data_IF_350443966144
#
_entry.id   IF_350443966144
#
_cell.length_a   1.000
_cell.length_b   1.000
_cell.length_c   1.000
_cell.angle_alpha   90.00
_cell.angle_beta   90.00
_cell.angle_gamma   90.00
#
_symmetry.space_group_name_H-M   'P 1'
#
loop_
_entity.id
_entity.type
_entity.pdbx_description
1 polymer ?
#
# COMPACT_ATOMS: atom_id res chain seq x y z
N UNK A 1 -39.98 24.20 4.73
CA UNK A 1 -39.11 23.94 5.65
C UNK A 1 -37.63 23.42 5.49
N UNK A 2 -36.89 24.67 4.97
CA UNK A 2 -35.73 23.52 4.06
C UNK A 2 -34.74 22.87 5.17
N UNK A 3 -34.56 21.15 4.58
CA UNK A 3 -33.69 20.34 5.36
C UNK A 3 -32.41 20.72 4.80
N UNK A 4 -31.58 21.98 5.12
CA UNK A 4 -30.66 22.39 4.57
C UNK A 4 -29.44 21.25 4.45
N UNK A 5 -28.54 21.43 3.97
CA UNK A 5 -26.94 20.09 3.66
C UNK A 5 -26.54 19.59 4.72
N UNK A 6 -26.82 20.41 5.96
CA UNK A 6 -26.08 20.01 6.88
C UNK A 6 -26.97 18.71 7.59
N UNK A 7 -28.27 18.13 7.19
CA UNK A 7 -29.20 17.63 8.08
C UNK A 7 -29.04 16.50 7.03
N UNK A 8 -28.75 16.20 5.70
CA UNK A 8 -28.44 15.42 4.77
C UNK A 8 -26.89 14.35 5.27
N UNK A 9 -26.15 15.63 5.38
CA UNK A 9 -24.93 15.26 5.95
C UNK A 9 -24.60 14.25 7.10
N UNK A 10 -25.48 15.27 8.50
CA UNK A 10 -25.77 13.89 9.32
C UNK A 10 -25.98 12.58 9.54
N UNK A 11 -27.48 12.50 8.53
CA UNK A 11 -28.72 11.21 8.19
C UNK A 11 -27.34 10.67 7.19
N UNK A 12 -26.14 10.84 6.72
CA UNK A 12 -25.05 9.79 6.41
C UNK A 12 -24.51 9.62 6.70
N UNK A 13 -24.16 10.34 7.90
CA UNK A 13 -22.43 9.83 8.96
C UNK A 13 -23.42 8.86 9.90
N UNK A 14 -24.59 9.03 10.32
CA UNK A 14 -25.11 7.94 10.88
C UNK A 14 -25.42 7.02 10.34
N UNK A 15 -25.96 6.66 8.90
CA UNK A 15 -26.05 5.41 8.17
C UNK A 15 -24.78 4.52 8.09
N UNK A 16 -23.96 5.85 7.95
CA UNK A 16 -22.27 4.84 7.17
C UNK A 16 -21.98 4.57 9.22
N UNK A 17 -21.98 5.68 9.58
CA UNK A 17 -21.50 4.57 11.57
C UNK A 17 -22.62 2.78 11.75
N UNK A 18 -23.48 2.96 11.43
CA UNK A 18 -24.62 1.94 12.00
C UNK A 18 -24.40 0.91 11.01
N UNK A 19 -23.51 0.93 9.05
CA UNK A 19 -23.54 0.20 8.92
C UNK A 19 -22.20 -0.66 8.69
N UNK A 20 -21.06 -0.16 9.11
CA UNK A 20 -19.89 -0.33 9.32
C UNK A 20 -19.38 -1.93 10.44
N UNK A 21 -19.15 -3.00 10.12
CA UNK A 21 -19.21 -4.45 11.06
C UNK A 21 -17.79 -3.45 12.19
N UNK A 22 -17.75 -4.52 12.70
CA UNK A 22 -16.43 -4.59 13.22
C UNK A 22 -15.38 -4.55 12.78
N UNK A 23 -13.98 -3.60 13.41
CA UNK A 23 -13.36 -3.34 13.04
C UNK A 23 -12.20 -4.62 12.70
N UNK A 24 -12.94 -5.53 13.11
CA UNK A 24 -11.70 -6.55 12.87
C UNK A 24 -12.64 -7.21 11.48
N UNK A 25 -13.70 -7.23 11.69
CA UNK A 25 -14.33 -7.85 10.57
C UNK A 25 -13.77 -6.98 9.28
N UNK A 26 -13.45 -5.90 8.95
CA UNK A 26 -12.84 -5.20 8.54
C UNK A 26 -11.70 -5.45 8.05
N UNK A 27 -11.04 -5.46 8.64
CA UNK A 27 -9.77 -6.14 8.29
C UNK A 27 -9.46 -7.87 7.52
N UNK A 28 -10.41 -8.38 8.10
CA UNK A 28 -10.74 -10.10 7.68
C UNK A 28 -11.11 -9.57 6.25
N UNK A 29 -12.13 -9.01 6.15
CA UNK A 29 -12.66 -8.53 4.25
C UNK A 29 -11.68 -7.56 3.76
N UNK A 30 -10.73 -7.21 4.30
CA UNK A 30 -9.72 -6.66 3.52
C UNK A 30 -8.68 -7.50 3.06
N UNK A 31 -8.06 -8.02 3.91
CA UNK A 31 -7.19 -9.34 3.87
C UNK A 31 -7.70 -10.13 2.76
N UNK A 32 -8.61 -10.61 3.11
CA UNK A 32 -9.88 -11.39 1.24
C UNK A 32 -9.95 -10.87 0.40
N UNK A 33 -10.15 -9.25 0.42
CA UNK A 33 -10.10 -8.84 -0.89
C UNK A 33 -8.87 -8.31 -1.81
N UNK A 34 -7.24 -8.44 -0.55
CA UNK A 34 -6.28 -8.34 -1.20
C UNK A 34 -6.14 -9.52 -1.75
N UNK A 35 -5.90 -10.58 -1.73
CA UNK A 35 -5.65 -11.67 -1.84
C UNK A 35 -6.61 -12.01 -3.37
N UNK A 36 -7.54 -11.61 -3.48
CA UNK A 36 -8.63 -11.96 -4.40
C UNK A 36 -7.92 -11.00 -5.57
N UNK A 37 -7.88 -9.41 -5.24
CA UNK A 37 -7.05 -8.81 -5.89
C UNK A 37 -5.23 -9.01 -6.80
N UNK A 38 -4.96 -9.41 -5.74
CA UNK A 38 -3.66 -10.12 -6.36
C UNK A 38 -3.76 -11.26 -7.21
N UNK A 39 -4.74 -12.03 -6.82
CA UNK A 39 -4.78 -13.29 -7.85
C UNK A 39 -5.47 -13.07 -9.65
N UNK A 40 -6.19 -11.92 -9.33
CA UNK A 40 -6.88 -11.04 -10.77
C UNK A 40 -5.58 -10.45 -11.27
N UNK A 41 -4.76 -9.73 -10.47
CA UNK A 41 -4.00 -8.58 -11.56
C UNK A 41 -2.78 -9.78 -11.62
N UNK A 42 -2.58 -10.43 -11.16
CA UNK A 42 -1.73 -11.72 -11.91
C UNK A 42 -1.36 -12.24 -12.70
N UNK A 43 -3.17 -12.67 -13.05
CA UNK A 43 -3.62 -13.31 -13.96
C UNK A 43 -3.79 -12.57 -15.47
N UNK A 44 -4.23 -10.91 -14.50
CA UNK A 44 -3.88 -9.90 -16.27
C UNK A 44 -2.94 -9.54 -16.39
N UNK A 45 -1.62 -10.46 -15.96
CA UNK A 45 -0.14 -10.26 -16.39
C UNK A 45 0.37 -8.66 -15.79
N UNK A 46 -0.16 -8.08 -14.67
CA UNK A 46 0.48 -7.00 -14.36
C UNK A 46 2.22 -6.80 -13.88
N UNK A 47 2.80 -6.33 -14.59
CA UNK A 47 4.41 -5.46 -14.38
C UNK A 47 4.38 -4.21 -14.60
N UNK A 48 5.47 -4.18 -13.35
CA UNK A 48 6.57 -2.92 -13.69
C UNK A 48 7.87 -2.97 -13.55
N UNK A 49 8.43 -1.96 -14.68
CA UNK A 49 9.58 -1.71 -14.78
C UNK A 49 10.34 -0.94 -13.53
N UNK A 50 11.41 -1.02 -12.98
CA UNK A 50 11.65 -0.49 -12.48
C UNK A 50 12.52 0.78 -13.19
N UNK A 51 12.25 2.00 -13.17
CA UNK A 51 12.43 3.42 -14.08
C UNK A 51 13.45 4.21 -13.00
N UNK A 52 14.35 4.61 -13.75
CA UNK A 52 15.19 5.95 -13.14
C UNK A 52 15.08 7.46 -13.67
N UNK A 53 14.82 8.30 -12.66
CA UNK A 53 14.79 9.69 -13.95
C UNK A 53 16.62 9.71 -13.96
N UNK A 54 17.11 10.06 -15.28
CA UNK A 54 18.04 10.19 -15.39
C UNK A 54 17.89 11.64 -16.50
N UNK A 55 18.85 12.81 -15.89
CA UNK A 55 19.11 14.08 -16.89
C UNK A 55 19.12 14.04 -17.86
N UNK A 56 18.77 14.39 -19.33
CA UNK A 56 18.94 14.26 -20.40
C UNK A 56 20.01 15.14 -20.81
N UNK A 57 21.37 14.37 -21.36
CA UNK A 57 22.61 15.53 -22.01
C UNK A 57 22.77 15.72 -23.43
N UNK A 58 23.30 17.10 -23.66
CA UNK A 58 23.56 17.21 -24.84
C UNK A 58 24.60 16.50 -25.02
N UNK A 59 25.04 16.84 -26.66
CA UNK A 59 26.16 16.05 -27.23
C UNK A 59 27.23 16.55 -26.61
N UNK A 60 27.46 17.07 -25.67
CA UNK A 60 28.63 17.98 -24.64
C UNK A 60 28.72 16.99 -23.08
N UNK A 61 27.29 16.24 -23.01
CA UNK A 61 27.37 15.63 -21.73
C UNK A 61 27.09 16.78 -20.88
N UNK A 62 26.21 18.11 -21.02
CA UNK A 62 25.41 18.80 -20.27
C UNK A 62 24.22 18.89 -20.15
N UNK A 63 23.59 18.62 -18.92
CA UNK A 63 22.25 18.23 -18.45
C UNK A 63 21.64 19.40 -19.55
N UNK A 64 20.46 19.11 -20.62
CA UNK A 64 19.63 19.42 -21.33
C UNK A 64 18.35 20.55 -19.66
N UNK A 65 18.55 21.93 -20.26
CA UNK A 65 17.80 22.30 -19.03
C UNK A 65 16.26 22.75 -19.74
N UNK A 66 15.13 22.64 -19.50
CA UNK A 66 14.06 23.35 -19.56
C UNK A 66 14.10 24.93 -19.79
N UNK A 67 12.89 25.74 -20.42
CA UNK A 67 12.51 26.51 -20.58
C UNK A 67 12.41 28.04 -19.13
N UNK A 68 12.39 26.91 -17.94
CA UNK A 68 12.53 27.52 -16.26
C UNK A 68 14.05 27.04 -15.87
N UNK A 69 15.01 26.54 -16.62
CA UNK A 69 16.53 26.12 -16.06
C UNK A 69 16.35 25.14 -15.03
N UNK A 70 15.31 23.81 -15.21
CA UNK A 70 15.67 23.20 -14.61
C UNK A 70 16.17 21.55 -15.62
N UNK A 71 16.89 20.65 -15.09
CA UNK A 71 16.97 19.59 -16.21
C UNK A 71 15.69 18.74 -16.56
N UNK A 72 15.88 18.47 -17.54
CA UNK A 72 14.83 17.75 -18.81
C UNK A 72 15.18 15.82 -18.15
N UNK A 73 14.47 15.45 -17.33
CA UNK A 73 14.22 14.13 -17.35
C UNK A 73 14.12 13.34 -17.85
N UNK A 74 14.22 12.43 -18.24
CA UNK A 74 13.88 11.49 -18.98
C UNK A 74 14.19 9.98 -18.21
N UNK A 75 12.68 9.16 -18.34
CA UNK A 75 12.88 7.91 -17.14
C UNK A 75 13.18 6.64 -18.45
N UNK A 76 14.51 6.56 -18.17
CA UNK A 76 15.34 5.38 -18.82
C UNK A 76 15.21 3.73 -17.24
N UNK A 77 15.27 2.55 -18.13
CA UNK A 77 15.04 1.49 -17.11
C UNK A 77 16.14 1.18 -16.14
N UNK A 78 15.90 1.13 -15.17
CA UNK A 78 16.79 0.89 -14.28
C UNK A 78 17.58 -0.12 -14.25
N UNK A 79 18.45 -0.55 -14.75
CA UNK A 79 19.56 -1.80 -14.43
C UNK A 79 20.27 -1.55 -13.42
N UNK A 80 20.06 -0.93 -12.40
CA UNK A 80 20.60 -0.85 -11.15
C UNK A 80 19.91 -1.96 -10.18
N UNK A 81 18.38 -2.20 -10.33
CA UNK A 81 17.48 -2.54 -9.27
C UNK A 81 17.22 -3.98 -9.99
N UNK A 82 17.55 -4.78 -9.33
CA UNK A 82 16.96 -6.24 -9.97
C UNK A 82 17.61 -6.74 -11.11
N UNK A 83 18.77 -6.07 -11.91
CA UNK A 83 19.03 -6.20 -13.31
C UNK A 83 18.02 -5.24 -14.35
N UNK A 84 17.11 -4.49 -13.76
CA UNK A 84 16.17 -4.29 -14.74
C UNK A 84 14.73 -5.10 -14.85
N UNK A 85 14.60 -6.46 -14.20
CA UNK A 85 13.34 -7.22 -14.71
C UNK A 85 12.53 -6.77 -13.81
N UNK A 86 11.52 -6.92 -14.35
CA UNK A 86 10.21 -6.50 -14.40
C UNK A 86 9.43 -6.78 -13.12
N UNK A 87 9.01 -6.46 -12.23
CA UNK A 87 8.53 -6.66 -11.22
C UNK A 87 7.11 -7.15 -11.44
N UNK A 88 6.49 -8.59 -11.27
CA UNK A 88 5.27 -8.96 -11.23
C UNK A 88 4.00 -9.14 -9.72
N UNK A 89 3.10 -8.84 -10.25
CA UNK A 89 2.30 -9.04 -9.23
C UNK A 89 2.28 -10.59 -8.59
N UNK A 90 2.22 -10.84 -7.63
CA UNK A 90 2.11 -12.29 -7.08
C UNK A 90 0.92 -12.44 -6.42
N UNK A 91 0.28 -14.12 -7.02
CA UNK A 91 -0.47 -14.05 -6.70
C UNK A 91 -0.62 -15.22 -5.22
N UNK A 92 -1.63 -14.42 -4.50
CA UNK A 92 -1.71 -15.44 -2.92
C UNK A 92 -2.51 -15.92 -2.81
N UNK A 93 -3.45 -16.67 -3.90
CA UNK A 93 -4.50 -17.60 -3.84
C UNK A 93 -3.73 -19.03 -3.94
N UNK A 94 -2.44 -19.34 -4.59
CA UNK A 94 -1.62 -20.45 -4.89
C UNK A 94 -1.21 -21.53 -4.14
N UNK A 95 -0.85 -22.59 -4.39
CA UNK A 95 -0.33 -23.01 -3.08
C UNK A 95 0.88 -22.42 -2.02
N UNK A 96 1.94 -22.10 -3.09
CA UNK A 96 2.92 -21.31 -2.73
C UNK A 96 2.58 -19.84 -1.71
N UNK A 97 1.77 -18.82 -2.42
CA UNK A 97 1.51 -17.58 -1.90
C UNK A 97 0.25 -18.01 -0.31
N UNK A 98 -0.17 -19.22 -0.38
CA UNK A 98 -1.25 -19.41 0.42
C UNK A 98 -0.01 -19.64 1.93
N UNK A 99 0.91 -20.59 1.36
CA UNK A 99 1.59 -21.09 2.53
C UNK A 99 2.80 -19.76 2.99
N UNK A 100 2.71 -18.78 2.07
CA UNK A 100 3.90 -17.29 2.35
C UNK A 100 2.65 -16.94 3.78
N UNK A 101 1.46 -16.83 3.37
CA UNK A 101 0.61 -16.14 3.86
C UNK A 101 0.48 -16.74 5.08
N UNK A 102 0.24 -17.75 5.46
CA UNK A 102 0.16 -18.26 6.70
C UNK A 102 1.41 -18.36 7.59
N UNK A 103 2.93 -19.07 6.78
CA UNK A 103 4.24 -19.05 7.45
C UNK A 103 4.27 -17.49 7.92
N UNK A 104 3.84 -16.42 7.36
CA UNK A 104 4.18 -15.09 7.71
C UNK A 104 3.31 -14.50 8.78
N UNK A 105 2.05 -15.13 8.75
CA UNK A 105 0.89 -14.64 9.65
C UNK A 105 1.44 -14.35 11.27
N UNK A 106 2.23 -14.60 11.94
CA UNK A 106 2.44 -14.43 13.05
C UNK A 106 4.10 -13.55 13.52
N UNK A 107 4.86 -13.82 12.15
CA UNK A 107 5.77 -12.71 12.21
C UNK A 107 5.11 -11.34 11.74
N UNK A 108 4.17 -11.38 10.95
CA UNK A 108 3.60 -10.17 10.92
C UNK A 108 2.91 -9.52 12.04
N UNK A 109 2.20 -10.14 12.92
CA UNK A 109 2.08 -9.92 13.84
C UNK A 109 2.63 -9.33 14.91
N UNK A 110 3.42 -9.78 15.28
CA UNK A 110 4.70 -10.13 16.60
C UNK A 110 5.50 -8.38 15.69
N UNK A 111 5.73 -8.29 14.37
CA UNK A 111 6.09 -7.38 13.77
C UNK A 111 5.72 -6.01 13.65
N UNK A 112 4.38 -6.09 14.10
CA UNK A 112 3.45 -5.00 14.28
C UNK A 112 3.88 -3.53 14.68
N UNK A 113 4.54 -2.52 14.50
CA UNK A 113 4.75 -1.79 15.96
C UNK A 113 4.42 -1.25 16.58
N UNK A 114 2.73 -1.01 16.73
CA UNK A 114 1.95 -0.49 17.85
C UNK A 114 2.04 -1.58 18.47
N UNK A 115 1.62 -2.76 18.59
CA UNK A 115 1.36 -3.80 19.51
C UNK A 115 2.74 -3.84 20.39
N UNK A 116 3.72 -4.01 20.12
CA UNK A 116 4.94 -4.14 21.29
C UNK A 116 4.31 -2.92 22.17
N UNK A 117 4.32 -1.49 21.50
CA UNK A 117 4.45 -0.07 22.24
C UNK A 117 2.99 0.68 23.04
N UNK A 118 2.01 -0.86 22.71
CA UNK A 118 0.62 -0.83 23.55
C UNK A 118 0.70 -1.70 24.83
N UNK A 119 1.38 -3.03 24.22
CA UNK A 119 1.10 -4.00 25.68
C UNK A 119 2.72 -3.79 26.31
N UNK A 120 3.83 -2.95 26.76
CA UNK A 120 4.21 -2.43 27.38
C UNK A 120 3.70 -1.61 27.93
N UNK A 121 2.91 -0.43 27.34
CA UNK A 121 2.28 0.81 27.95
C UNK A 121 1.32 0.53 29.01
N UNK A 122 0.36 -0.69 28.10
CA UNK A 122 -0.75 -1.11 29.38
C UNK A 122 0.09 -2.23 30.55
N UNK A 123 0.83 -2.62 30.30
CA UNK A 123 1.71 -3.44 31.37
C UNK A 123 2.22 -2.66 32.48
N UNK A 124 2.93 -1.33 32.55
CA UNK A 124 3.17 -0.19 33.17
C UNK A 124 1.98 0.60 33.73
N UNK A 125 0.94 0.93 32.77
CA UNK A 125 -0.55 1.57 33.45
C UNK A 125 -1.01 0.51 34.41
N UNK A 126 -1.27 -0.79 34.34
CA UNK A 126 -1.83 -2.24 35.14
C UNK A 126 -0.78 -2.03 36.43
N UNK A 127 0.71 -1.93 36.58
CA UNK A 127 1.45 -1.77 38.02
C UNK A 127 1.14 -0.52 38.52
N UNK A 128 0.82 0.40 37.96
CA UNK A 128 0.89 1.67 38.60
C UNK A 128 -0.71 2.12 39.43
N UNK A 129 -1.48 1.16 38.88
CA UNK A 129 -2.90 1.19 39.12
C UNK A 129 -3.37 0.13 40.32
#
# INVERSE_FOLDING_TARGET
MSRTISNRALDAIEWIGNKLPDPAILFVIGAAFVMIASSLAHRAGWTVQPMKPVAMVDASGAPMHDEAGNPILDLVPNLEVNGGEPYRAVDLLTSDGLYWALNSMVDNFMGFAPLGVVLTGMLGIGISE
#
